data_IF_287137155858
#
_entry.id   IF_287137155858
#
_cell.length_a   1.000
_cell.length_b   1.000
_cell.length_c   1.000
_cell.angle_alpha   90.00
_cell.angle_beta   90.00
_cell.angle_gamma   90.00
#
_symmetry.space_group_name_H-M   'P 1'
#
loop_
_entity.id
_entity.type
_entity.pdbx_description
1 polymer ?
#
# COMPACT_ATOMS: atom_id res chain seq x y z
N UNK A 1 -2.46 -20.49 0.39
CA UNK A 1 -3.10 -18.84 1.02
C UNK A 1 -3.95 -20.13 1.75
N UNK A 2 -3.84 -19.80 3.43
CA UNK A 2 -5.12 -20.25 4.24
C UNK A 2 -5.54 -19.27 4.14
N UNK A 3 -7.17 -19.52 4.86
CA UNK A 3 -7.76 -18.76 5.24
C UNK A 3 -8.17 -18.56 6.61
N UNK A 4 -7.73 -17.38 7.25
CA UNK A 4 -7.94 -16.99 8.50
C UNK A 4 -8.05 -15.39 8.61
N UNK A 5 -8.02 -15.29 10.38
CA UNK A 5 -8.27 -13.99 10.50
C UNK A 5 -6.50 -13.80 10.79
N UNK A 6 -5.87 -12.28 10.00
CA UNK A 6 -4.28 -11.99 10.36
C UNK A 6 -4.39 -11.41 12.00
N UNK A 7 -3.71 -11.88 12.61
CA UNK A 7 -3.38 -12.51 13.70
C UNK A 7 -2.83 -11.10 14.58
N UNK A 8 -1.93 -10.09 13.68
CA UNK A 8 -1.76 -8.55 14.28
C UNK A 8 -3.15 -7.36 14.07
N UNK A 9 -3.90 -6.82 14.36
CA UNK A 9 -4.47 -5.52 13.85
C UNK A 9 -3.41 -4.48 14.33
N UNK A 10 -3.52 -3.36 13.79
CA UNK A 10 -2.75 -2.36 14.38
C UNK A 10 -3.63 -1.14 15.06
N UNK A 11 -4.44 -1.66 15.42
CA UNK A 11 -5.35 -0.98 16.05
C UNK A 11 -6.29 -1.52 16.65
N UNK A 12 -6.39 -1.22 18.55
CA UNK A 12 -7.47 -1.41 18.88
C UNK A 12 -9.10 -1.51 18.65
N UNK A 13 -10.10 -2.09 18.37
CA UNK A 13 -11.58 -2.66 17.89
C UNK A 13 -11.56 -2.53 16.54
N UNK A 14 -10.68 -3.02 15.92
CA UNK A 14 -10.62 -3.75 14.35
C UNK A 14 -11.81 -5.04 14.12
N UNK A 15 -12.71 -4.97 13.62
CA UNK A 15 -13.42 -6.15 13.36
C UNK A 15 -12.85 -7.16 12.94
N UNK A 16 -12.20 -8.33 12.76
CA UNK A 16 -11.64 -9.62 12.46
C UNK A 16 -11.92 -9.59 10.98
N UNK A 17 -11.65 -9.53 9.93
CA UNK A 17 -11.93 -9.67 8.28
C UNK A 17 -11.35 -10.81 8.27
N UNK A 18 -11.89 -11.92 7.44
CA UNK A 18 -11.69 -13.23 7.53
C UNK A 18 -10.69 -13.68 5.79
N UNK A 19 -9.57 -13.62 5.90
CA UNK A 19 -9.07 -13.12 5.00
C UNK A 19 -8.02 -14.45 4.09
N UNK A 20 -7.38 -14.48 2.93
CA UNK A 20 -6.30 -14.93 2.59
C UNK A 20 -4.95 -14.57 2.91
N UNK A 21 -4.63 -15.36 3.75
CA UNK A 21 -3.04 -15.25 4.18
C UNK A 21 -2.41 -16.30 3.93
N UNK A 22 -0.83 -16.06 4.15
CA UNK A 22 0.28 -16.49 4.07
C UNK A 22 0.57 -18.12 5.03
N UNK A 23 1.51 -19.05 5.02
CA UNK A 23 1.38 -20.30 5.61
C UNK A 23 2.22 -19.92 6.44
N UNK A 24 3.04 -18.89 6.34
CA UNK A 24 4.58 -18.50 6.93
C UNK A 24 4.60 -16.84 6.81
N UNK A 25 4.57 -16.01 7.61
CA UNK A 25 4.98 -14.64 7.52
C UNK A 25 6.31 -14.26 6.47
N UNK A 26 5.91 -13.56 5.57
CA UNK A 26 7.03 -12.83 4.98
C UNK A 26 8.53 -11.97 5.54
N UNK A 27 9.69 -12.46 5.51
CA UNK A 27 10.53 -11.62 6.59
C UNK A 27 10.51 -10.19 6.00
N UNK A 28 10.44 -9.33 6.69
CA UNK A 28 10.41 -7.69 6.01
C UNK A 28 11.18 -7.24 5.59
N UNK A 29 12.49 -7.60 5.24
CA UNK A 29 13.52 -7.44 4.23
C UNK A 29 12.97 -7.76 2.62
N UNK A 30 12.34 -9.10 2.92
CA UNK A 30 11.22 -9.58 1.37
C UNK A 30 10.01 -8.88 0.94
N UNK A 31 9.29 -7.77 2.15
CA UNK A 31 8.25 -6.68 1.95
C UNK A 31 8.89 -5.60 1.11
N UNK A 32 10.22 -5.32 1.34
CA UNK A 32 10.54 -4.51 0.46
C UNK A 32 11.20 -4.98 -0.85
N UNK A 33 10.77 -3.88 -1.92
CA UNK A 33 10.46 -4.19 -2.82
C UNK A 33 12.01 -3.42 -3.84
N UNK A 34 12.58 -2.39 -3.22
CA UNK A 34 13.73 -1.79 -3.46
C UNK A 34 15.27 -2.11 -3.44
N UNK A 35 15.01 -2.62 -2.37
CA UNK A 35 16.27 -3.52 -2.11
C UNK A 35 16.16 -5.38 -1.88
N UNK A 36 17.35 -5.31 -3.11
CA UNK A 36 17.74 -6.78 -3.01
C UNK A 36 17.90 -7.34 -1.35
N UNK A 37 17.87 -8.76 -1.21
CA UNK A 37 17.88 -9.24 0.32
C UNK A 37 18.60 -10.91 -0.07
N UNK A 38 18.67 -11.51 1.11
CA UNK A 38 19.30 -13.16 0.98
C UNK A 38 18.91 -13.89 0.08
N UNK A 39 17.18 -13.33 0.71
CA UNK A 39 16.22 -14.14 -0.21
C UNK A 39 15.59 -14.36 -1.33
N UNK A 40 15.71 -12.89 -2.29
CA UNK A 40 15.32 -12.13 -3.15
C UNK A 40 16.27 -10.90 -3.83
N UNK A 41 16.68 -11.19 -4.67
CA UNK A 41 17.84 -10.53 -5.53
C UNK A 41 16.98 -9.09 -6.59
N UNK A 42 15.37 -9.37 -6.47
CA UNK A 42 14.32 -8.34 -7.37
C UNK A 42 14.83 -7.13 -6.77
N UNK A 43 15.37 -6.23 -7.57
CA UNK A 43 14.84 -4.40 -7.28
C UNK A 43 14.06 -3.82 -7.61
N UNK A 44 13.40 -4.35 -8.69
CA UNK A 44 11.90 -3.30 -9.33
C UNK A 44 11.07 -4.67 -9.36
N UNK A 45 9.60 -3.94 -9.82
CA UNK A 45 8.27 -4.61 -9.70
C UNK A 45 8.31 -5.26 -10.64
N UNK A 46 8.76 -5.15 -12.02
CA UNK A 46 9.44 -6.17 -13.12
C UNK A 46 9.84 -7.28 -12.99
N UNK A 47 10.56 -7.57 -12.30
CA UNK A 47 11.45 -8.74 -11.85
C UNK A 47 10.77 -9.55 -10.86
N UNK A 48 9.74 -9.52 -10.02
CA UNK A 48 8.91 -10.04 -9.49
C UNK A 48 7.62 -11.08 -10.29
N UNK A 49 7.52 -10.29 -11.67
CA UNK A 49 6.96 -10.99 -12.50
C UNK A 49 5.31 -11.26 -12.22
N UNK A 50 4.91 -10.50 -11.88
CA UNK A 50 3.14 -10.62 -11.07
C UNK A 50 2.21 -11.29 -12.12
N UNK A 51 1.61 -11.97 -12.17
CA UNK A 51 0.95 -12.31 -13.12
C UNK A 51 -0.74 -11.16 -13.45
N UNK A 52 -0.88 -11.06 -12.21
CA UNK A 52 -2.14 -9.99 -12.46
C UNK A 52 -1.69 -8.34 -12.22
N UNK A 53 -2.24 -7.87 -12.88
CA UNK A 53 -2.06 -6.47 -12.62
C UNK A 53 -2.07 -5.82 -11.47
N UNK A 54 -0.82 -5.12 -11.16
CA UNK A 54 -0.92 -4.32 -9.79
C UNK A 54 -1.61 -2.91 -9.57
N UNK A 55 -2.06 -3.19 -7.86
CA UNK A 55 -2.83 -1.39 -7.18
C UNK A 55 -1.01 -0.79 -7.09
N UNK A 56 -1.09 0.17 -6.82
CA UNK A 56 0.13 0.94 -6.47
C UNK A 56 -0.88 1.98 -5.35
N UNK A 57 -0.22 1.56 -4.29
CA UNK A 57 -0.85 3.09 -3.17
C UNK A 57 0.06 3.96 -2.94
N UNK A 58 0.16 5.07 -3.12
CA UNK A 58 1.33 6.28 -2.74
C UNK A 58 0.49 6.99 -1.55
N UNK A 59 1.42 6.95 -0.06
CA UNK A 59 0.92 7.73 0.61
C UNK A 59 2.19 8.45 1.64
N UNK A 60 1.89 9.02 2.41
CA UNK A 60 3.23 9.67 2.86
C UNK A 60 3.58 8.66 4.07
N UNK A 61 3.03 8.34 4.98
CA UNK A 61 3.26 7.42 6.07
C UNK A 61 2.87 5.89 5.45
N UNK A 62 2.46 5.00 6.46
CA UNK A 62 2.17 3.53 6.32
C UNK A 62 1.31 3.69 8.03
N UNK A 63 0.19 3.74 7.69
CA UNK A 63 -0.66 3.68 9.09
C UNK A 63 -2.19 2.85 8.75
N UNK A 64 -2.89 2.91 9.78
CA UNK A 64 -4.00 2.81 9.91
C UNK A 64 -5.08 1.97 8.33
N UNK A 65 -5.50 3.92 7.96
CA UNK A 65 -5.73 3.96 6.26
C UNK A 65 -5.35 2.63 5.40
N UNK A 66 -3.81 2.30 5.47
CA UNK A 66 -3.42 1.96 4.38
C UNK A 66 -3.96 0.04 4.80
N UNK A 67 -3.55 -0.17 5.88
CA UNK A 67 -3.99 -1.34 6.63
C UNK A 67 -5.67 -2.18 5.99
N UNK A 68 -6.50 -0.88 6.31
CA UNK A 68 -8.03 -0.83 6.02
C UNK A 68 -8.13 -1.26 4.53
N UNK A 69 -7.01 -0.76 3.59
CA UNK A 69 -7.14 -0.72 2.33
C UNK A 69 -6.55 -1.79 1.94
N UNK A 70 -6.20 -2.63 2.95
CA UNK A 70 -5.39 -4.38 2.14
C UNK A 70 -6.45 -5.29 2.63
N UNK A 71 -6.49 -5.01 3.46
CA UNK A 71 -8.06 -5.73 4.23
C UNK A 71 -9.14 -6.96 3.23
N UNK A 72 -9.77 -5.36 2.72
CA UNK A 72 -10.72 -5.98 1.97
C UNK A 72 -10.05 -6.47 0.47
N UNK A 73 -8.66 -5.83 -0.30
CA UNK A 73 -7.87 -6.61 -0.91
C UNK A 73 -7.82 -8.07 -0.69
N UNK A 74 -7.74 -8.87 0.26
CA UNK A 74 -7.19 -9.95 0.43
C UNK A 74 -8.18 -10.93 1.35
N UNK A 75 -9.81 -10.22 1.39
CA UNK A 75 -11.07 -10.93 1.68
C UNK A 75 -11.18 -12.19 1.06
N UNK A 76 -11.28 -12.98 2.10
CA UNK A 76 -11.32 -14.42 1.71
C UNK A 76 -12.75 -14.90 0.71
N UNK A 77 -14.14 -13.69 0.26
CA UNK A 77 -14.67 -14.01 -0.96
C UNK A 77 -14.23 -13.47 -1.67
N UNK A 78 -13.04 -13.09 -2.05
CA UNK A 78 -12.25 -12.49 -3.28
C UNK A 78 -11.78 -13.86 -3.87
N UNK A 79 -11.98 -14.23 -5.08
CA UNK A 79 -11.54 -15.23 -5.58
C UNK A 79 -9.74 -15.06 -6.36
N UNK A 80 -8.99 -16.37 -5.38
CA UNK A 80 -7.79 -16.59 -5.35
C UNK A 80 -7.43 -15.91 -6.72
N UNK A 81 -7.41 -16.64 -7.99
CA UNK A 81 -6.90 -15.59 -9.09
C UNK A 81 -7.13 -14.72 -9.74
N UNK A 82 -7.89 -13.99 -9.00
CA UNK A 82 -7.97 -12.32 -9.14
C UNK A 82 -7.42 -11.29 -8.25
N UNK A 83 -6.70 -12.02 -6.81
CA UNK A 83 -5.78 -11.17 -6.04
C UNK A 83 -4.87 -10.33 -6.98
N UNK A 84 -4.80 -9.18 -6.94
CA UNK A 84 -3.68 -8.20 -7.61
C UNK A 84 -2.91 -8.00 -6.53
N UNK A 85 -1.38 -7.84 -6.97
CA UNK A 85 0.00 -7.27 -6.01
C UNK A 85 -0.72 -5.91 -5.49
N UNK A 86 -0.65 -5.97 -4.69
CA UNK A 86 -0.22 -4.48 -4.07
C UNK A 86 0.74 -3.49 -3.66
N UNK A 87 1.66 -2.53 -3.96
CA UNK A 87 2.79 -2.20 -3.64
C UNK A 87 2.42 -0.64 -2.94
N UNK A 88 2.72 -0.63 -2.10
CA UNK A 88 2.71 0.61 -1.09
C UNK A 88 3.87 1.49 -1.46
N UNK A 89 3.63 2.83 -2.19
CA UNK A 89 4.77 3.61 -2.71
C UNK A 89 4.85 4.89 -1.43
N UNK A 90 5.90 4.63 -0.51
CA UNK A 90 5.53 5.46 0.74
C UNK A 90 6.81 6.67 0.85
N UNK A 91 6.81 7.89 1.24
CA UNK A 91 7.47 8.80 1.29
C UNK A 91 8.40 8.34 2.69
N UNK A 92 8.26 8.08 3.86
CA UNK A 92 8.81 7.45 5.09
C UNK A 92 8.85 6.33 4.88
N UNK A 93 9.99 5.92 5.66
CA UNK A 93 9.71 4.28 6.66
C UNK A 93 8.44 3.67 7.24
N UNK A 94 8.26 2.31 7.23
CA UNK A 94 6.94 1.92 7.93
C UNK A 94 7.28 1.70 9.06
N UNK A 95 7.04 2.20 9.77
CA UNK A 95 7.49 1.08 11.13
C UNK A 95 7.22 -0.53 11.73
N UNK A 96 7.80 -0.46 12.56
CA UNK A 96 7.80 -2.28 12.39
C UNK A 96 6.37 -3.25 12.69
N UNK A 97 5.18 -2.45 13.63
CA UNK A 97 3.76 -3.14 13.62
C UNK A 97 3.15 -2.88 12.28
N UNK A 98 3.29 -1.61 11.47
CA UNK A 98 2.65 -2.10 10.46
C UNK A 98 3.18 -3.26 9.44
N UNK A 99 4.67 -2.93 9.56
CA UNK A 99 5.41 -4.41 8.28
C UNK A 99 5.07 -6.09 9.71
N UNK A 100 4.77 -6.05 11.04
CA UNK A 100 3.87 -7.02 11.30
C UNK A 100 2.68 -7.30 11.13
N UNK A 101 1.94 -6.52 10.80
CA UNK A 101 0.28 -6.24 10.52
C UNK A 101 0.35 -7.02 9.30
N UNK A 102 1.06 -6.40 8.19
CA UNK A 102 0.98 -6.91 6.58
C UNK A 102 1.59 -8.13 6.59
N UNK A 103 3.05 -8.39 7.10
CA UNK A 103 3.42 -9.58 7.09
C UNK A 103 2.77 -10.75 6.09
N UNK A 104 1.50 -11.30 6.67
CA UNK A 104 0.81 -12.25 6.56
C UNK A 104 0.04 -12.49 5.27
N UNK A 105 -0.13 -11.09 4.59
CA UNK A 105 -0.94 -10.82 3.37
C UNK A 105 -0.07 -11.30 2.11
N UNK A 106 -0.79 -12.27 1.40
CA UNK A 106 0.11 -12.31 -0.02
C UNK A 106 0.18 -11.27 -0.64
N UNK A 107 1.26 -10.97 -1.54
CA UNK A 107 1.43 -10.41 -2.57
C UNK A 107 1.32 -8.87 -2.11
N UNK A 108 1.75 -8.25 -1.03
CA UNK A 108 1.54 -7.37 -0.39
C UNK A 108 3.25 -6.62 -0.11
N UNK A 109 3.48 -5.69 -0.90
CA UNK A 109 4.61 -5.07 -0.90
C UNK A 109 4.85 -3.22 -0.73
N UNK A 110 6.09 -3.08 0.03
CA UNK A 110 5.96 -1.56 -0.11
C UNK A 110 7.57 -0.95 -0.99
N UNK A 111 7.70 0.32 -1.28
CA UNK A 111 8.92 1.28 -1.62
C UNK A 111 9.06 2.07 -0.87
N UNK A 112 9.84 2.40 -0.64
CA UNK A 112 10.39 3.97 0.38
C UNK A 112 10.88 4.78 -1.24
N UNK A 113 9.97 5.71 -1.07
CA UNK A 113 10.18 7.36 -2.62
C UNK A 113 9.08 7.66 -2.82
N UNK A 114 9.43 8.77 -3.81
CA UNK A 114 7.91 9.88 -3.81
C UNK A 114 7.46 9.64 -5.10
N UNK A 115 6.01 9.77 -5.19
CA UNK A 115 4.81 10.05 -6.58
C UNK A 115 5.39 10.91 -7.54
N UNK A 116 6.39 12.36 -7.08
CA UNK A 116 6.80 13.14 -7.67
C UNK A 116 7.70 12.86 -8.33
N UNK A 117 8.72 11.90 -7.74
CA UNK A 117 9.97 10.91 -8.30
C UNK A 117 9.44 9.84 -9.68
N UNK A 118 9.54 10.13 -10.99
CA UNK A 118 9.53 8.98 -12.09
C UNK A 118 10.27 7.93 -11.86
N UNK A 119 11.50 8.14 -11.52
CA UNK A 119 12.58 6.51 -10.87
C UNK A 119 11.55 5.88 -10.23
N UNK A 120 11.39 6.12 -9.07
CA UNK A 120 10.49 5.65 -8.14
C UNK A 120 8.82 4.77 -8.72
N UNK A 121 8.26 5.46 -9.69
CA UNK A 121 6.98 4.80 -10.03
C UNK A 121 7.72 4.23 -10.93
N UNK A 122 8.35 4.41 -11.84
CA UNK A 122 8.98 3.31 -12.57
C UNK A 122 9.73 1.63 -11.80
N UNK A 123 10.11 1.87 -10.75
CA UNK A 123 10.50 0.95 -9.95
C UNK A 123 9.57 -0.13 -9.47
N UNK A 124 8.48 1.31 -8.98
CA UNK A 124 7.18 0.26 -8.34
C UNK A 124 6.03 -0.15 -10.12
N UNK A 125 6.52 -0.15 -11.19
CA UNK A 125 5.88 -0.61 -12.09
C UNK A 125 4.65 0.08 -12.60
N UNK A 126 4.23 1.54 -12.49
CA UNK A 126 3.06 2.57 -13.05
C UNK A 126 3.04 2.22 -14.38
N UNK A 127 3.79 1.44 -15.10
CA UNK A 127 3.77 1.41 -16.59
C UNK A 127 2.66 0.21 -17.21
N UNK A 128 2.66 -0.77 -15.97
CA UNK A 128 1.67 -1.92 -16.19
C UNK A 128 1.09 -2.41 -14.65
N UNK A 129 0.94 -0.96 -13.76
CA UNK A 129 -0.04 -1.19 -12.68
C UNK A 129 -1.57 -0.85 -13.55
N UNK A 130 -2.57 -1.44 -12.85
CA UNK A 130 -4.26 -1.14 -13.43
C UNK A 130 -4.68 -0.24 -12.91
N UNK A 131 -4.47 0.08 -11.26
CA UNK A 131 -4.97 1.39 -10.53
C UNK A 131 -3.42 1.93 -10.06
N UNK A 132 -3.73 3.75 -10.01
CA UNK A 132 -2.88 3.62 -8.88
C UNK A 132 -3.79 4.88 -7.96
N UNK A 133 -3.23 4.76 -6.52
CA UNK A 133 -3.99 5.29 -5.73
C UNK A 133 -3.41 6.08 -4.96
N UNK A 134 -3.67 7.33 -4.81
CA UNK A 134 -2.80 8.39 -3.71
C UNK A 134 -3.91 8.91 -2.90
N UNK A 135 -3.43 9.04 -1.56
CA UNK A 135 -3.59 9.61 -0.13
C UNK A 135 -3.02 10.75 -0.30
N UNK A 136 -3.81 11.80 0.29
CA UNK A 136 -3.78 12.90 0.10
C UNK A 136 -2.78 12.99 1.73
N UNK A 137 -2.07 13.97 1.82
CA UNK A 137 -0.47 13.97 2.55
C UNK A 137 -1.56 14.11 4.03
N UNK A 138 -0.98 13.68 5.28
CA UNK A 138 -1.65 14.51 6.50
C UNK A 138 -0.66 15.93 6.55
N UNK A 139 0.46 16.01 6.29
CA UNK A 139 1.18 17.07 5.86
C UNK A 139 0.58 18.48 5.32
N UNK A 140 -0.07 18.10 4.28
CA UNK A 140 -1.16 19.08 3.37
C UNK A 140 -2.36 19.13 3.71
N UNK A 141 -2.68 18.69 4.40
CA UNK A 141 -3.92 18.64 5.61
C UNK A 141 -4.06 19.81 6.39
N UNK A 142 -2.74 19.30 7.41
CA UNK A 142 -2.14 20.90 8.07
C UNK A 142 -1.82 22.18 7.66
N UNK A 143 -1.04 22.16 6.64
CA UNK A 143 -0.89 23.36 5.91
C UNK A 143 -2.10 23.88 5.24
N UNK A 144 -2.77 23.70 4.98
CA UNK A 144 -4.11 23.70 3.99
C UNK A 144 -5.02 24.28 5.11
N UNK A 145 -5.18 23.51 6.41
CA UNK A 145 -5.77 24.34 8.05
C UNK A 145 -5.38 25.68 8.51
N UNK A 146 -4.22 25.64 8.18
CA UNK A 146 -3.24 26.89 8.39
C UNK A 146 -3.42 27.89 7.29
N UNK A 147 -3.85 27.83 6.51
CA UNK A 147 -3.68 28.95 4.96
C UNK A 147 -5.34 29.13 5.08
N UNK A 148 -5.99 28.01 5.34
CA UNK A 148 -7.55 28.60 5.38
C UNK A 148 -8.42 28.87 6.80
N UNK A 149 -7.75 28.88 7.53
CA UNK A 149 -8.33 29.47 8.98
C UNK A 149 -9.19 31.02 8.52
N UNK A 150 -8.26 31.64 7.49
CA UNK A 150 -8.74 32.70 7.55
C UNK A 150 -9.54 33.06 6.05
N UNK A 151 -9.46 32.33 5.34
CA UNK A 151 -10.33 31.49 4.07
C UNK A 151 -11.67 31.29 4.12
N UNK A 152 -12.97 31.95 4.94
CA UNK A 152 -14.26 31.58 4.87
C UNK A 152 -14.70 31.98 3.61
N UNK A 153 -15.20 31.20 2.90
CA UNK A 153 -16.13 31.17 1.56
C UNK A 153 -15.08 30.70 0.19
N UNK A 154 -15.24 29.59 -0.39
CA UNK A 154 -16.24 29.48 -2.19
C UNK A 154 -15.72 27.94 -2.37
N UNK A 155 -16.85 27.54 -2.45
CA UNK A 155 -16.44 26.17 -3.15
C UNK A 155 -15.77 25.88 -4.90
N UNK A 156 -15.35 25.08 -4.94
CA UNK A 156 -15.02 24.92 -6.14
C UNK A 156 -15.06 23.16 -6.63
N UNK A 157 -15.94 22.76 -7.55
CA UNK A 157 -15.96 21.00 -8.30
C UNK A 157 -15.27 21.33 -9.11
N UNK A 158 -14.08 20.46 -9.48
CA UNK A 158 -13.94 20.28 -10.84
C UNK A 158 -13.47 19.11 -11.04
N UNK A 159 -14.02 18.10 -11.89
CA UNK A 159 -13.83 17.54 -12.80
C UNK A 159 -12.92 17.07 -13.97
N UNK A 160 -11.83 15.88 -13.48
CA UNK A 160 -10.88 15.79 -14.30
C UNK A 160 -10.76 14.73 -15.35
N UNK A 161 -11.96 15.24 -16.34
CA UNK A 161 -11.47 13.85 -17.78
C UNK A 161 -10.79 14.52 -18.90
N UNK A 162 -9.28 14.17 -18.54
CA UNK A 162 -9.17 13.47 -20.56
C UNK A 162 -7.52 13.39 -20.05
#
# INVERSE_FOLDING_TARGET
YAKGYPPYSPYIGSSPTFCHLLHEKVPFCCLRLDKSCQHNYYEDAKAYGFKNKLIIVAAETAGNVLYNFIVPLRAYYRPKKELNPVILLLDNLPDMHFLDAICWFPMVYYMVGSIDNLDDLLRCGVTFAANMVVVDKESTMSAEEDYMADAKTIVNVQTLFR
#
